data_IF_407138548028
#
_entry.id   IF_407138548028
#
_cell.length_a   1.000
_cell.length_b   1.000
_cell.length_c   1.000
_cell.angle_alpha   90.00
_cell.angle_beta   90.00
_cell.angle_gamma   90.00
#
_symmetry.space_group_name_H-M   'P 1'
#
loop_
_entity.id
_entity.type
_entity.pdbx_description
1 polymer ?
#
# COMPACT_ATOMS: atom_id res chain seq x y z
N UNK A 1 -43.57 14.97 -19.61
CA UNK A 1 -43.21 14.11 -20.54
C UNK A 1 -41.79 14.36 -21.06
N UNK A 2 -40.73 13.86 -20.42
CA UNK A 2 -39.56 13.56 -20.64
C UNK A 2 -39.12 12.12 -19.68
N UNK A 3 -38.89 10.84 -20.38
CA UNK A 3 -38.58 9.86 -19.74
C UNK A 3 -36.72 10.35 -19.82
N UNK A 4 -36.45 9.64 -18.52
CA UNK A 4 -34.42 9.76 -18.41
C UNK A 4 -34.20 8.11 -17.88
N UNK A 5 -34.02 7.59 -19.14
CA UNK A 5 -33.49 6.08 -18.83
C UNK A 5 -32.56 5.77 -17.93
N UNK A 6 -32.76 4.75 -17.28
CA UNK A 6 -31.48 4.12 -16.25
C UNK A 6 -30.16 3.91 -17.07
N UNK A 7 -29.08 4.36 -16.52
CA UNK A 7 -27.80 4.46 -16.75
C UNK A 7 -27.47 3.15 -16.72
N UNK A 8 -26.80 1.99 -18.08
CA UNK A 8 -26.53 0.75 -17.96
C UNK A 8 -24.78 0.78 -16.93
N UNK A 9 -25.09 0.49 -16.08
CA UNK A 9 -23.27 -0.10 -15.09
C UNK A 9 -22.96 -0.60 -16.56
N UNK A 10 -23.21 -1.49 -17.19
CA UNK A 10 -22.48 -2.11 -18.39
C UNK A 10 -21.07 -1.24 -19.26
N UNK A 11 -21.10 -0.16 -19.33
CA UNK A 11 -20.65 1.13 -20.26
C UNK A 11 -19.19 1.71 -19.61
N UNK A 12 -18.96 1.36 -18.36
CA UNK A 12 -17.68 1.55 -17.90
C UNK A 12 -16.58 1.13 -17.51
N UNK A 13 -16.28 0.08 -19.11
CA UNK A 13 -15.13 -1.09 -18.78
C UNK A 13 -13.83 -0.04 -18.65
N UNK A 14 -14.01 0.84 -18.19
CA UNK A 14 -12.50 1.61 -17.66
C UNK A 14 -11.70 1.75 -15.94
N UNK A 15 -10.40 1.71 -15.89
CA UNK A 15 -9.79 1.37 -14.80
C UNK A 15 -10.32 2.59 -13.81
N UNK A 16 -10.01 1.87 -12.52
CA UNK A 16 -10.31 3.04 -11.50
C UNK A 16 -10.16 4.24 -11.46
N UNK A 17 -8.95 4.93 -12.19
CA UNK A 17 -8.58 6.28 -12.28
C UNK A 17 -9.87 7.24 -13.04
N UNK A 18 -10.44 6.22 -14.18
CA UNK A 18 -11.26 7.28 -15.19
C UNK A 18 -12.43 7.71 -14.25
N UNK A 19 -12.80 6.89 -13.22
CA UNK A 19 -14.19 7.29 -11.91
C UNK A 19 -13.31 8.75 -11.46
N UNK A 20 -12.35 8.34 -10.98
CA UNK A 20 -11.77 10.24 -10.43
C UNK A 20 -11.88 10.91 -11.55
N UNK A 21 -11.83 10.91 -13.12
CA UNK A 21 -12.09 12.11 -14.03
C UNK A 21 -14.18 12.51 -13.87
N UNK A 22 -14.85 12.02 -13.79
CA UNK A 22 -15.65 11.57 -13.62
C UNK A 22 -16.68 12.62 -12.55
N UNK A 23 -15.86 12.24 -11.41
CA UNK A 23 -15.84 12.73 -9.86
C UNK A 23 -15.56 14.29 -9.64
N UNK A 24 -14.50 14.97 -10.33
CA UNK A 24 -13.68 15.89 -10.52
C UNK A 24 -14.22 17.03 -11.16
N UNK A 25 -15.62 16.65 -12.49
CA UNK A 25 -16.31 17.41 -12.73
C UNK A 25 -17.65 17.96 -11.63
N UNK A 26 -17.02 19.12 -11.77
CA UNK A 26 -17.88 20.21 -10.71
C UNK A 26 -19.11 20.23 -11.70
N UNK A 27 -20.32 19.85 -11.04
CA UNK A 27 -21.80 20.64 -10.44
C UNK A 27 -22.95 20.30 -9.99
N UNK A 28 -22.94 21.18 -9.05
CA UNK A 28 -24.46 21.39 -8.92
C UNK A 28 -25.15 21.09 -7.20
N UNK A 29 -25.42 22.66 -6.73
CA UNK A 29 -26.70 22.61 -5.68
C UNK A 29 -26.27 23.03 -4.28
N UNK A 30 -26.40 24.19 -3.67
CA UNK A 30 -26.08 25.10 -2.75
C UNK A 30 -26.66 24.24 -1.29
N UNK A 31 -27.20 23.05 -1.20
CA UNK A 31 -27.15 22.39 -0.10
C UNK A 31 -25.90 21.24 0.24
N UNK A 32 -25.93 20.94 -0.45
CA UNK A 32 -24.63 19.98 -0.57
C UNK A 32 -23.35 20.12 -0.24
N UNK A 33 -22.71 21.33 -0.13
CA UNK A 33 -21.21 21.92 0.10
C UNK A 33 -20.68 21.30 0.96
N UNK A 34 -21.66 21.03 2.38
CA UNK A 34 -20.65 20.83 3.77
C UNK A 34 -20.53 18.78 3.19
N UNK A 35 -21.54 18.61 2.72
CA UNK A 35 -21.42 16.96 2.48
C UNK A 35 -20.10 16.92 1.41
N UNK A 36 -20.70 17.59 0.58
CA UNK A 36 -18.98 17.48 -0.31
C UNK A 36 -17.35 17.57 -0.45
N UNK A 37 -17.82 18.97 0.93
CA UNK A 37 -16.79 19.06 1.11
C UNK A 37 -16.17 17.65 2.34
N UNK A 38 -17.10 17.39 3.23
CA UNK A 38 -16.80 16.18 4.03
C UNK A 38 -16.12 14.87 3.19
N UNK A 39 -17.52 14.67 2.23
CA UNK A 39 -17.06 13.42 1.20
C UNK A 39 -15.60 13.55 0.63
N UNK A 40 -15.39 14.98 0.41
CA UNK A 40 -13.72 15.21 -0.45
C UNK A 40 -12.63 15.21 0.56
N UNK A 41 -12.87 15.28 1.58
CA UNK A 41 -12.03 15.54 3.08
C UNK A 41 -11.58 14.41 3.14
N UNK A 42 -13.15 13.02 3.42
CA UNK A 42 -12.25 11.51 3.95
C UNK A 42 -12.18 11.22 2.61
N UNK A 43 -12.34 11.55 1.05
CA UNK A 43 -11.73 10.71 0.03
C UNK A 43 -9.98 11.31 0.11
N UNK A 44 -9.82 12.28 0.30
CA UNK A 44 -7.86 12.63 0.55
C UNK A 44 -7.43 12.07 1.64
N UNK A 45 -8.03 11.69 2.54
CA UNK A 45 -7.21 10.97 3.85
C UNK A 45 -7.34 9.26 3.78
N UNK A 46 -8.45 9.00 3.20
CA UNK A 46 -8.13 7.50 2.30
C UNK A 46 -7.13 7.40 1.26
N UNK A 47 -6.85 8.44 0.40
CA UNK A 47 -6.19 8.42 -0.55
C UNK A 47 -4.42 8.40 0.08
N UNK A 48 -4.76 9.59 1.36
CA UNK A 48 -3.10 9.33 1.98
C UNK A 48 -2.82 8.56 2.60
N UNK A 49 -3.47 7.64 3.23
CA UNK A 49 -3.27 6.33 4.02
C UNK A 49 -3.14 5.28 3.01
N UNK A 50 -3.35 4.98 1.80
CA UNK A 50 -3.78 4.37 0.63
C UNK A 50 -1.91 4.39 -0.70
N UNK A 51 -1.86 5.52 -0.49
CA UNK A 51 -0.34 6.20 -1.23
C UNK A 51 0.69 5.76 0.06
N UNK A 52 0.46 5.78 1.38
CA UNK A 52 1.71 5.77 2.39
C UNK A 52 1.78 4.01 2.26
N UNK A 53 0.94 3.50 2.25
CA UNK A 53 0.73 1.83 1.89
C UNK A 53 1.45 1.10 0.93
N UNK A 54 1.23 1.91 -0.15
CA UNK A 54 1.97 2.04 -1.55
C UNK A 54 3.94 2.36 -1.13
N UNK A 55 4.55 3.16 -0.70
CA UNK A 55 5.27 3.37 -0.77
C UNK A 55 6.08 2.90 0.77
N UNK A 56 5.45 2.28 1.34
CA UNK A 56 5.67 1.43 2.54
C UNK A 56 6.03 -0.05 1.71
N UNK A 57 4.94 -0.49 0.90
CA UNK A 57 5.40 -1.58 -0.34
C UNK A 57 6.48 -1.47 -1.19
N UNK A 58 6.80 -0.54 -1.66
CA UNK A 58 7.67 -0.21 -2.52
C UNK A 58 9.33 -0.18 -1.91
N UNK A 59 9.28 0.00 -0.18
CA UNK A 59 10.49 0.37 0.53
C UNK A 59 10.65 -1.40 1.22
N UNK A 60 9.68 -2.26 0.92
CA UNK A 60 9.77 -3.53 1.28
C UNK A 60 10.26 -4.16 0.09
N UNK A 61 9.79 -4.55 -0.92
CA UNK A 61 10.09 -4.46 -2.24
C UNK A 61 11.76 -4.34 -2.62
N UNK A 62 12.40 -3.52 -2.29
CA UNK A 62 13.78 -2.90 -2.67
C UNK A 62 14.80 -3.73 -1.23
N UNK A 63 13.82 -3.57 -0.28
CA UNK A 63 14.61 -5.02 0.80
C UNK A 63 14.89 -6.03 0.36
N UNK A 64 14.05 -6.71 -0.14
CA UNK A 64 13.73 -7.91 -0.48
C UNK A 64 14.58 -8.19 -1.70
N UNK A 65 14.55 -7.42 -2.64
CA UNK A 65 15.39 -7.53 -3.75
C UNK A 65 16.73 -7.69 -3.60
N UNK A 66 17.23 -6.41 -2.34
CA UNK A 66 18.69 -6.08 -1.91
C UNK A 66 18.99 -7.36 -1.02
N UNK A 67 18.12 -7.91 -0.18
CA UNK A 67 18.64 -9.27 0.62
C UNK A 67 18.30 -10.38 -0.26
N UNK A 68 17.85 -10.69 -1.34
CA UNK A 68 18.31 -12.00 -2.39
C UNK A 68 19.98 -11.65 -3.63
N UNK A 69 20.18 -10.59 -3.73
CA UNK A 69 21.14 -10.62 -4.31
C UNK A 69 22.84 -10.59 -3.24
N UNK A 70 22.32 -10.31 -2.14
CA UNK A 70 23.31 -10.31 -1.39
C UNK A 70 23.73 -11.46 -1.07
N UNK A 71 21.99 -12.58 -0.61
CA UNK A 71 22.14 -14.31 -0.80
C UNK A 71 23.27 -15.15 -1.59
N UNK A 72 22.95 -14.51 -2.91
CA UNK A 72 23.58 -15.08 -4.10
C UNK A 72 25.13 -14.35 -4.19
N UNK A 73 25.26 -13.29 -3.49
CA UNK A 73 26.87 -13.12 -3.23
C UNK A 73 27.24 -13.87 -2.14
N UNK A 74 27.24 -14.06 -0.94
CA UNK A 74 27.14 -14.53 0.24
C UNK A 74 27.50 -16.21 -0.44
N UNK A 75 26.73 -16.99 -1.12
CA UNK A 75 26.74 -18.28 -1.88
C UNK A 75 27.86 -18.32 -2.37
N UNK A 76 27.84 -16.99 -3.48
CA UNK A 76 29.38 -17.14 -4.09
C UNK A 76 30.59 -16.90 -3.10
N UNK A 77 30.87 -16.11 -2.67
CA UNK A 77 31.96 -16.10 -1.54
C UNK A 77 32.52 -16.87 -0.84
N UNK A 78 31.02 -17.83 -0.45
CA UNK A 78 31.28 -19.11 0.50
C UNK A 78 32.13 -20.45 -0.46
N UNK A 79 31.77 -20.41 -1.56
CA UNK A 79 32.06 -21.22 -2.77
C UNK A 79 33.68 -21.29 -2.85
N UNK A 80 33.90 -19.53 -3.20
CA UNK A 80 35.33 -19.02 -3.43
C UNK A 80 36.16 -19.45 -1.76
N UNK A 81 35.86 -19.77 -1.13
CA UNK A 81 36.67 -19.71 0.18
C UNK A 81 36.64 -21.75 0.44
N UNK A 82 36.05 -22.43 -0.32
CA UNK A 82 36.20 -23.79 -0.32
C UNK A 82 37.48 -24.28 -1.56
N UNK A 83 37.60 -23.00 -2.51
CA UNK A 83 38.54 -23.47 -3.10
C UNK A 83 39.69 -23.96 -2.65
N UNK A 84 40.68 -24.25 -3.82
CA UNK A 84 42.29 -24.57 -2.96
C UNK A 84 42.79 -23.23 -3.00
N UNK A 85 42.51 -22.03 -4.04
CA UNK A 85 42.95 -20.59 -3.34
C UNK A 85 42.01 -19.72 -3.13
N UNK A 86 42.02 -19.65 -1.80
CA UNK A 86 41.52 -18.65 -1.21
C UNK A 86 41.26 -17.51 -1.49
N UNK A 87 40.70 -16.41 -2.50
CA UNK A 87 40.81 -14.68 -2.33
C UNK A 87 41.04 -14.17 -0.56
N UNK A 88 42.14 -13.15 -0.92
CA UNK A 88 42.54 -12.39 0.09
C UNK A 88 41.07 -11.63 0.01
N UNK A 89 41.16 -11.10 1.27
CA UNK A 89 39.92 -10.40 2.13
C UNK A 89 38.50 -10.92 1.93
N UNK A 90 38.04 -12.22 1.45
CA UNK A 90 37.24 -13.19 1.34
C UNK A 90 36.46 -13.25 2.69
N UNK A 91 36.87 -13.14 3.80
CA UNK A 91 36.42 -13.07 5.30
C UNK A 91 35.86 -12.11 5.37
N UNK A 92 36.52 -10.95 5.09
CA UNK A 92 35.93 -9.88 5.30
C UNK A 92 34.95 -9.40 4.56
N UNK A 93 35.17 -9.69 3.15
CA UNK A 93 33.75 -9.40 2.21
C UNK A 93 32.51 -10.28 2.92
N UNK A 94 32.60 -11.69 3.05
CA UNK A 94 31.63 -11.98 3.68
C UNK A 94 31.02 -11.48 4.78
N UNK A 95 31.93 -11.24 6.09
CA UNK A 95 31.44 -10.49 7.24
C UNK A 95 30.90 -9.04 7.00
N UNK A 96 31.19 -8.49 5.96
CA UNK A 96 30.00 -6.54 5.32
C UNK A 96 28.83 -7.38 4.70
N UNK A 97 29.02 -8.23 3.85
CA UNK A 97 27.91 -9.12 3.33
C UNK A 97 26.59 -9.51 4.20
N UNK A 98 27.26 -10.29 5.12
CA UNK A 98 26.68 -10.86 6.35
C UNK A 98 25.96 -9.44 7.75
N UNK A 99 26.93 -9.02 7.48
CA UNK A 99 26.37 -7.69 8.47
C UNK A 99 25.34 -6.42 7.52
N UNK A 100 25.19 -6.43 6.35
CA UNK A 100 24.27 -5.79 5.26
C UNK A 100 22.84 -6.55 5.40
N UNK A 101 23.13 -8.12 5.42
CA UNK A 101 21.80 -8.79 4.93
C UNK A 101 21.23 -8.74 7.00
N UNK A 102 21.88 -7.81 7.93
CA UNK A 102 21.17 -7.96 9.35
C UNK A 102 20.33 -6.76 9.19
N UNK A 103 21.11 -5.79 8.50
CA UNK A 103 20.68 -4.26 8.64
C UNK A 103 19.28 -4.41 7.99
N UNK A 104 18.95 -4.72 6.31
CA UNK A 104 18.37 -4.69 5.72
C UNK A 104 17.05 -5.98 6.15
N UNK A 105 17.48 -7.02 7.17
CA UNK A 105 16.78 -7.82 7.61
C UNK A 105 16.12 -7.02 8.57
N UNK A 106 16.44 -5.80 9.93
CA UNK A 106 15.97 -5.20 10.84
C UNK A 106 14.64 -4.20 9.74
N UNK A 107 15.28 -3.47 8.99
CA UNK A 107 14.60 -2.93 7.55
C UNK A 107 13.23 -2.93 7.41
N UNK A 108 13.00 -4.08 6.84
CA UNK A 108 12.09 -5.14 6.37
C UNK A 108 11.60 -5.24 7.76
N UNK A 109 11.92 -5.60 8.71
CA UNK A 109 11.05 -5.94 10.25
C UNK A 109 10.33 -4.45 10.61
N UNK A 110 11.00 -3.35 10.49
CA UNK A 110 10.26 -1.96 11.05
C UNK A 110 9.15 -1.92 9.46
N UNK A 111 9.51 -2.36 8.54
CA UNK A 111 8.36 -1.80 7.85
C UNK A 111 7.56 -2.58 7.79
N UNK A 112 7.61 -4.12 8.11
CA UNK A 112 6.29 -4.75 7.94
C UNK A 112 5.36 -3.97 9.29
N UNK A 113 5.78 -3.63 10.28
CA UNK A 113 5.10 -3.08 11.09
C UNK A 113 4.06 -1.69 11.18
N UNK A 114 5.26 -1.27 10.45
CA UNK A 114 4.48 0.16 9.83
C UNK A 114 3.59 -0.45 8.85
N UNK A 115 3.65 -0.84 7.86
CA UNK A 115 2.58 -2.20 7.08
C UNK A 115 1.57 -2.33 8.47
N UNK A 116 1.65 -2.76 8.95
CA UNK A 116 0.14 -3.45 9.84
C UNK A 116 -0.40 -2.51 10.42
N UNK A 117 0.33 -1.40 10.76
CA UNK A 117 0.02 0.07 11.27
C UNK A 117 -1.09 0.58 10.45
N UNK A 118 -0.80 0.78 9.45
CA UNK A 118 -1.14 1.22 8.13
C UNK A 118 -2.83 1.05 8.14
N UNK A 119 -2.78 -0.60 7.31
CA UNK A 119 -3.57 -1.35 7.17
C UNK A 119 -4.61 -1.16 8.43
N UNK A 120 -4.42 -1.10 9.65
CA UNK A 120 -5.12 -1.27 10.72
C UNK A 120 -5.70 0.23 10.88
N UNK A 121 -4.66 1.17 10.68
CA UNK A 121 -5.48 2.62 10.35
C UNK A 121 -6.53 3.12 9.04
N UNK A 122 -6.32 2.29 7.74
CA UNK A 122 -7.27 2.38 7.06
C UNK A 122 -8.46 1.88 7.07
N UNK A 123 -8.13 0.36 7.88
CA UNK A 123 -9.33 -0.58 8.21
C UNK A 123 -10.60 0.20 9.38
N UNK A 124 -9.69 0.96 10.34
CA UNK A 124 -10.45 1.93 10.94
C UNK A 124 -10.94 2.82 10.58
N UNK A 125 -10.83 3.75 9.36
CA UNK A 125 -11.11 4.48 8.62
C UNK A 125 -12.52 4.26 8.11
N UNK A 126 -12.54 2.99 7.13
CA UNK A 126 -13.00 2.50 6.07
C UNK A 126 -14.01 1.96 7.26
N UNK A 127 -14.34 1.55 8.62
CA UNK A 127 -15.17 1.13 9.49
C UNK A 127 -15.98 1.81 10.05
N UNK A 128 -15.05 3.06 10.40
CA UNK A 128 -15.97 4.20 10.91
C UNK A 128 -17.43 5.03 10.05
N UNK A 129 -17.82 4.28 9.25
CA UNK A 129 -18.65 4.83 8.47
C UNK A 129 -20.17 4.54 8.95
N UNK A 130 -20.69 6.14 9.17
CA UNK A 130 -21.85 6.34 10.12
C UNK A 130 -23.25 6.02 9.15
N UNK A 131 -23.10 4.93 8.53
CA UNK A 131 -24.41 4.39 7.66
C UNK A 131 -25.66 3.42 7.99
N UNK A 132 -24.64 2.62 8.99
CA UNK A 132 -24.97 1.22 9.44
C UNK A 132 -25.29 1.74 11.25
N UNK A 133 -26.47 2.32 11.04
CA UNK A 133 -27.36 2.13 12.36
C UNK A 133 -28.55 1.19 12.07
N UNK A 134 -28.11 -0.29 12.89
CA UNK A 134 -29.17 -1.18 12.76
C UNK A 134 -30.31 -0.92 13.04
N UNK A 135 -31.66 -0.12 12.34
CA UNK A 135 -33.07 -0.01 12.48
C UNK A 135 -33.36 -1.03 13.50
N UNK A 136 -34.20 -0.97 14.54
CA UNK A 136 -34.77 -1.78 15.00
C UNK A 136 -35.99 -2.07 14.41
N UNK A 137 -36.10 -3.25 13.69
CA UNK A 137 -36.80 -3.56 13.37
C UNK A 137 -38.06 -4.20 14.33
N UNK A 138 -38.95 -3.12 14.27
CA UNK A 138 -40.21 -3.51 15.03
C UNK A 138 -40.93 -4.68 15.72
N UNK A 139 -40.95 -5.08 16.68
CA UNK A 139 -41.95 -6.07 17.36
C UNK A 139 -43.74 -5.60 16.49
N UNK A 140 -43.97 -6.55 15.92
CA UNK A 140 -45.11 -6.76 15.36
C UNK A 140 -45.72 -8.51 15.84
#
# INVERSE_FOLDING_TARGET
MTSAAPVSFDAIGGPAWSLWRYLTREDSVREGVVVAQDDRTRMLERHRLVVSIIDVNSRQMRCDGAIAGLDIDRARLRRDMRGAERPAGACEELAAVDQRMRELTEERRKLAVEREWLDAALAEFDGANPHEAPTPSGTA
#
